data_IF_953705572666
#
_entry.id   IF_953705572666
#
_cell.length_a   1.000
_cell.length_b   1.000
_cell.length_c   1.000
_cell.angle_alpha   90.00
_cell.angle_beta   90.00
_cell.angle_gamma   90.00
#
_symmetry.space_group_name_H-M   'P 1'
#
loop_
_entity.id
_entity.type
_entity.pdbx_description
1 polymer ?
#
# COMPACT_ATOMS: atom_id res chain seq x y z
N UNK A 1 3.20 23.85 9.17
CA UNK A 1 2.15 22.57 9.51
C UNK A 1 2.38 21.61 8.92
N UNK A 2 2.19 21.51 7.73
CA UNK A 2 2.26 20.80 6.31
C UNK A 2 3.04 19.56 6.95
N UNK A 3 4.20 20.28 7.14
CA UNK A 3 5.65 19.16 6.79
C UNK A 3 5.35 18.32 8.62
N UNK A 4 4.60 18.23 9.31
CA UNK A 4 4.35 17.34 11.01
C UNK A 4 3.29 16.53 10.15
N UNK A 5 2.49 16.49 9.44
CA UNK A 5 1.51 16.17 8.94
C UNK A 5 1.73 14.71 7.78
N UNK A 6 2.36 15.12 6.69
CA UNK A 6 2.39 13.93 6.11
C UNK A 6 3.57 14.35 4.51
N UNK A 7 3.47 15.48 4.48
CA UNK A 7 4.67 15.85 3.11
C UNK A 7 5.57 15.09 2.46
N UNK A 8 6.01 14.31 3.23
CA UNK A 8 7.27 13.09 3.01
C UNK A 8 6.72 12.12 2.65
N UNK A 9 5.43 11.84 2.24
CA UNK A 9 4.30 11.33 2.14
C UNK A 9 4.53 11.54 0.49
N UNK A 10 4.25 12.46 -0.07
CA UNK A 10 4.05 13.25 -1.30
C UNK A 10 5.55 12.99 -2.35
N UNK A 11 6.57 12.51 -1.68
CA UNK A 11 8.09 12.67 -1.95
C UNK A 11 7.96 12.22 -3.12
N UNK A 12 7.60 10.53 -2.69
CA UNK A 12 7.28 9.39 -3.60
C UNK A 12 6.68 10.10 -5.18
N UNK A 13 5.29 9.92 -5.27
CA UNK A 13 4.78 10.12 -6.63
C UNK A 13 5.09 11.53 -7.21
N UNK A 14 5.54 12.42 -6.15
CA UNK A 14 6.01 13.79 -6.17
C UNK A 14 7.52 13.88 -7.40
N UNK A 15 8.34 12.81 -7.27
CA UNK A 15 9.65 12.80 -7.78
C UNK A 15 9.42 11.73 -9.15
N UNK A 16 8.26 10.54 -9.05
CA UNK A 16 8.20 9.74 -9.84
C UNK A 16 7.39 10.25 -10.61
N UNK A 17 6.22 11.31 -10.61
CA UNK A 17 5.06 10.64 -11.32
C UNK A 17 4.33 12.40 -11.39
N UNK A 18 5.45 13.45 -10.69
CA UNK A 18 5.38 14.80 -11.17
C UNK A 18 3.79 14.86 -10.20
N UNK A 19 3.48 14.33 -8.95
CA UNK A 19 2.51 14.63 -8.49
C UNK A 19 2.51 14.43 -7.27
N UNK A 20 2.65 16.19 -6.59
CA UNK A 20 2.65 16.66 -5.10
C UNK A 20 1.33 16.52 -3.91
N UNK A 21 0.42 15.52 -4.11
CA UNK A 21 -0.71 15.17 -3.72
C UNK A 21 -0.70 14.07 -3.45
N UNK A 22 -2.12 14.01 -2.63
CA UNK A 22 -2.69 12.78 -2.21
C UNK A 22 -3.33 12.03 -3.05
N UNK A 23 -3.35 10.60 -3.02
CA UNK A 23 -3.94 9.73 -3.90
C UNK A 23 -5.12 8.86 -3.55
N UNK A 24 -6.53 8.60 -4.09
CA UNK A 24 -7.48 7.53 -4.06
C UNK A 24 -7.06 6.75 -4.43
N UNK A 25 -7.74 5.45 -4.20
CA UNK A 25 -7.51 4.35 -4.53
C UNK A 25 -8.20 3.44 -5.19
N UNK A 26 -8.51 2.73 -6.45
CA UNK A 26 -9.76 2.25 -7.46
C UNK A 26 -10.04 0.91 -6.34
N UNK A 27 -10.19 0.55 -5.35
CA UNK A 27 -10.61 -0.01 -4.39
C UNK A 27 -11.65 -0.70 -4.72
N UNK A 28 -12.20 -0.38 -5.55
CA UNK A 28 -13.32 -1.59 -6.03
C UNK A 28 -12.76 -2.49 -7.62
N UNK A 29 -12.23 -2.35 -8.08
CA UNK A 29 -11.26 -2.94 -9.10
C UNK A 29 -9.85 -3.61 -8.22
N UNK A 30 -9.36 -3.54 -7.60
CA UNK A 30 -8.57 -3.96 -6.98
C UNK A 30 -8.12 -5.79 -7.18
N UNK A 31 -7.24 -6.54 -7.74
CA UNK A 31 -7.44 -7.45 -6.82
C UNK A 31 -6.38 -8.26 -6.60
N UNK A 32 -4.91 -6.94 -5.60
CA UNK A 32 -4.31 -7.37 -4.92
C UNK A 32 -3.97 -6.31 -3.94
N UNK A 33 -4.19 -5.69 -2.79
CA UNK A 33 -3.82 -4.76 -2.15
C UNK A 33 -2.61 -5.18 -0.92
N UNK A 34 -1.95 -4.13 -1.29
CA UNK A 34 -0.76 -3.92 -0.47
C UNK A 34 -0.74 -2.95 0.44
N UNK A 35 -1.30 -3.24 2.25
CA UNK A 35 -1.52 -1.96 2.80
C UNK A 35 -0.20 -1.81 3.57
N UNK A 36 0.24 -0.79 3.19
CA UNK A 36 1.75 -0.49 4.25
C UNK A 36 1.74 0.47 5.04
N UNK A 37 2.22 0.08 6.01
CA UNK A 37 2.46 1.07 7.39
C UNK A 37 1.12 1.94 7.68
N UNK A 38 -0.03 1.65 6.89
CA UNK A 38 -0.72 2.52 7.60
C UNK A 38 -2.93 1.60 7.55
N UNK A 39 -3.50 1.81 8.20
CA UNK A 39 -4.56 1.42 8.81
C UNK A 39 -5.66 1.98 8.35
N UNK A 40 -6.46 1.33 6.99
CA UNK A 40 -7.62 2.48 6.22
C UNK A 40 -8.73 1.84 6.87
N UNK A 41 -8.99 1.18 7.12
CA UNK A 41 -9.91 0.23 8.47
C UNK A 41 -10.13 1.56 9.64
N UNK A 42 -9.52 2.20 10.29
CA UNK A 42 -9.09 2.96 11.17
C UNK A 42 -8.55 4.26 11.45
N UNK A 43 -7.71 4.68 9.95
CA UNK A 43 -7.35 5.72 9.68
C UNK A 43 -7.26 6.19 8.50
N UNK A 44 -6.21 6.62 7.85
CA UNK A 44 -5.85 7.60 6.25
C UNK A 44 -7.27 8.01 6.02
N UNK A 45 -7.55 8.65 4.82
CA UNK A 45 -8.25 9.83 4.15
C UNK A 45 -9.45 9.50 3.47
N UNK A 46 -9.79 8.20 3.48
CA UNK A 46 -11.16 7.73 3.35
C UNK A 46 -11.95 6.64 3.84
N UNK A 47 -11.76 6.12 5.40
CA UNK A 47 -11.34 5.42 5.78
C UNK A 47 -13.41 4.82 5.70
N UNK A 48 -14.29 5.56 5.75
CA UNK A 48 -16.06 5.10 5.13
C UNK A 48 -15.98 4.21 3.73
N UNK A 49 -14.88 4.39 3.19
CA UNK A 49 -14.68 4.10 1.46
C UNK A 49 -14.13 3.16 1.54
N UNK A 50 -13.08 2.80 2.42
CA UNK A 50 -11.99 1.82 2.47
C UNK A 50 -13.29 0.79 3.57
N UNK A 51 -13.18 0.98 4.58
CA UNK A 51 -14.20 0.31 4.89
C UNK A 51 -15.45 -0.24 4.43
N UNK A 52 -16.07 0.01 3.58
CA UNK A 52 -17.14 -0.35 2.70
C UNK A 52 -16.91 -0.90 1.36
N UNK A 53 -15.79 -0.91 1.12
CA UNK A 53 -15.12 -2.04 -0.13
C UNK A 53 -13.71 -2.86 0.38
N UNK A 54 -13.59 -3.14 1.61
CA UNK A 54 -12.80 -3.84 2.02
C UNK A 54 -12.89 -5.34 1.75
N UNK A 55 -14.31 -5.49 2.12
CA UNK A 55 -14.64 -7.37 1.94
C UNK A 55 -14.60 -7.85 0.65
N UNK A 56 -15.29 -6.90 0.00
CA UNK A 56 -14.92 -7.29 -1.73
C UNK A 56 -13.94 -7.95 -2.20
N UNK A 57 -12.77 -6.58 -1.75
CA UNK A 57 -11.13 -7.02 -1.77
C UNK A 57 -10.88 -8.74 -1.39
N UNK A 58 -11.05 -9.10 -0.04
CA UNK A 58 -10.81 -10.14 0.53
C UNK A 58 -11.27 -11.41 -0.13
N UNK A 59 -12.87 -10.92 -0.47
CA UNK A 59 -13.30 -12.05 -1.62
C UNK A 59 -12.48 -12.07 -3.15
N UNK A 60 -12.40 -11.29 -3.95
CA UNK A 60 -11.82 -11.12 -5.14
C UNK A 60 -10.61 -11.58 -5.53
N UNK A 61 -10.07 -11.17 -4.63
CA UNK A 61 -8.29 -11.03 -4.37
C UNK A 61 -7.51 -10.93 -2.98
N UNK A 62 -6.44 -10.76 -3.19
CA UNK A 62 -5.34 -10.51 -2.21
C UNK A 62 -4.99 -9.29 -1.49
N UNK A 63 -5.09 -9.29 0.07
CA UNK A 63 -4.98 -8.16 1.02
C UNK A 63 -3.29 -8.95 1.42
N UNK A 64 -2.63 -8.02 1.43
CA UNK A 64 -1.31 -8.25 2.20
C UNK A 64 -1.03 -6.83 3.41
N UNK A 65 -0.78 -7.23 4.53
CA UNK A 65 -0.14 -6.13 5.52
C UNK A 65 0.99 -6.43 5.92
N UNK A 66 1.28 -5.04 5.30
CA UNK A 66 3.02 -4.63 6.30
C UNK A 66 2.82 -3.57 7.33
N UNK A 67 2.75 -3.96 8.50
CA UNK A 67 3.11 -3.21 9.52
C UNK A 67 3.45 -4.20 10.87
N UNK A 68 4.37 -3.73 11.49
CA UNK A 68 4.88 -3.73 12.78
C UNK A 68 4.33 -4.39 13.71
N UNK A 69 3.06 -4.07 14.04
CA UNK A 69 1.66 -4.35 14.76
C UNK A 69 0.56 -4.80 14.15
N UNK A 70 -0.39 -5.55 15.05
CA UNK A 70 -1.66 -5.88 14.82
C UNK A 70 -2.78 -4.84 14.57
N UNK A 71 -2.72 -4.55 13.31
CA UNK A 71 -3.89 -2.98 13.58
C UNK A 71 -5.27 -3.94 12.76
N UNK A 72 -5.95 -2.96 12.35
CA UNK A 72 -6.94 -3.40 11.97
C UNK A 72 -7.13 -3.91 10.17
N UNK A 73 -6.73 -3.20 9.72
CA UNK A 73 -6.46 -3.60 8.01
C UNK A 73 -5.95 -5.27 8.56
N UNK A 74 -4.41 -5.32 9.33
CA UNK A 74 -3.46 -6.45 9.61
C UNK A 74 -4.85 -7.66 9.56
N UNK A 75 -5.37 -7.41 10.80
CA UNK A 75 -6.31 -8.39 11.50
C UNK A 75 -7.26 -9.46 10.50
N UNK A 76 -7.76 -8.28 9.35
CA UNK A 76 -8.60 -8.78 8.33
C UNK A 76 -7.49 -9.11 7.16
N UNK A 77 -6.34 -8.96 6.72
CA UNK A 77 -5.53 -9.73 5.68
C UNK A 77 -5.77 -11.03 5.33
N UNK A 78 -5.24 -11.04 4.52
CA UNK A 78 -4.70 -12.61 4.23
C UNK A 78 -3.55 -12.80 4.38
N UNK A 79 -1.87 -11.91 4.35
CA UNK A 79 -0.95 -12.12 4.54
C UNK A 79 -0.59 -10.86 5.84
N UNK A 80 -0.05 -11.10 6.91
CA UNK A 80 0.86 -10.37 7.56
C UNK A 80 2.46 -10.24 7.48
N UNK A 81 2.79 -8.83 7.43
CA UNK A 81 4.15 -9.03 7.04
C UNK A 81 5.16 -7.86 8.64
N UNK A 82 5.06 -8.40 9.89
CA UNK A 82 5.02 -8.04 10.66
C UNK A 82 6.83 -7.24 10.45
N UNK A 83 6.78 -6.28 9.72
CA UNK A 83 8.21 -5.93 9.20
C UNK A 83 9.23 -5.02 10.88
N UNK A 84 10.37 -4.69 10.73
CA UNK A 84 10.78 -4.28 11.79
C UNK A 84 10.33 -2.59 11.22
N UNK A 85 10.52 -1.72 12.34
CA UNK A 85 10.24 -0.35 12.26
C UNK A 85 11.91 0.72 11.54
N UNK A 86 11.51 1.30 10.09
CA UNK A 86 12.69 1.42 9.71
C UNK A 86 13.18 0.44 8.22
N UNK A 87 12.45 -0.59 8.22
CA UNK A 87 12.76 -1.31 7.34
C UNK A 87 12.39 -1.90 5.92
N UNK A 88 11.37 -0.77 5.73
CA UNK A 88 10.19 -0.95 4.52
C UNK A 88 11.07 -0.51 3.47
N UNK A 89 12.16 0.48 3.71
CA UNK A 89 12.83 0.54 2.02
C UNK A 89 13.85 -0.70 1.53
N UNK A 90 14.02 -1.92 2.86
CA UNK A 90 14.61 -3.07 2.43
C UNK A 90 13.49 -4.07 1.72
N UNK A 91 12.07 -3.82 2.64
CA UNK A 91 11.46 -5.11 1.93
C UNK A 91 11.47 -4.06 0.53
N UNK A 92 10.70 -3.01 0.37
CA UNK A 92 10.25 -2.78 -0.73
C UNK A 92 11.53 -2.95 -1.95
N UNK A 93 12.55 -2.48 -1.61
CA UNK A 93 13.77 -3.12 -3.05
C UNK A 93 13.73 -4.49 -3.21
N UNK A 94 13.54 -5.42 -1.87
CA UNK A 94 13.57 -6.96 -2.28
C UNK A 94 12.39 -7.28 -3.05
N UNK A 95 11.22 -6.84 -3.08
CA UNK A 95 10.25 -7.16 -3.61
C UNK A 95 10.53 -6.36 -5.23
N UNK A 96 10.98 -5.48 -5.76
CA UNK A 96 11.22 -4.70 -6.59
C UNK A 96 12.28 -5.61 -7.74
N UNK A 97 13.55 -5.92 -6.74
CA UNK A 97 14.38 -7.10 -7.16
C UNK A 97 13.60 -8.18 -7.46
N UNK A 98 13.12 -8.78 -6.86
CA UNK A 98 11.90 -10.30 -7.24
C UNK A 98 11.02 -10.19 -8.40
N UNK A 99 10.39 -8.97 -8.55
CA UNK A 99 9.87 -8.13 -9.53
C UNK A 99 10.48 -8.30 -10.87
N UNK A 100 11.72 -7.81 -11.08
CA UNK A 100 12.37 -7.66 -12.25
C UNK A 100 13.08 -8.90 -12.54
N UNK A 101 13.84 -9.60 -11.98
CA UNK A 101 14.28 -10.63 -12.12
C UNK A 101 13.53 -12.14 -12.71
N UNK A 102 12.29 -12.21 -12.18
CA UNK A 102 11.71 -12.70 -12.57
C UNK A 102 10.59 -13.29 -13.75
N UNK A 103 10.48 -11.53 -14.28
CA UNK A 103 10.17 -10.95 -15.75
C UNK A 103 8.26 -10.93 -15.17
N UNK A 104 8.15 -9.96 -14.16
CA UNK A 104 6.68 -10.31 -13.44
C UNK A 104 6.52 -9.03 -13.75
N UNK A 105 7.29 -7.75 -14.09
CA UNK A 105 6.78 -6.38 -14.17
C UNK A 105 5.46 -6.28 -15.33
N UNK A 106 5.17 -4.59 -15.00
CA UNK A 106 4.06 -4.56 -16.54
C UNK A 106 4.88 -3.96 -17.68
N UNK A 107 4.53 -5.22 -18.24
CA UNK A 107 5.78 -4.43 -19.61
C UNK A 107 5.21 -3.63 -20.46
N UNK A 108 3.27 -3.29 -20.23
CA UNK A 108 3.11 -2.29 -21.17
C UNK A 108 3.22 -1.17 -20.60
N UNK A 109 3.15 -1.37 -19.72
CA UNK A 109 3.59 0.30 -18.55
C UNK A 109 5.23 0.79 -18.69
N UNK A 110 6.14 -0.40 -18.25
CA UNK A 110 7.64 -0.06 -18.05
C UNK A 110 8.21 -0.49 -19.43
N UNK A 111 7.92 -0.64 -20.36
CA UNK A 111 8.62 -1.51 -22.12
C UNK A 111 8.31 -3.04 -22.22
#
# INVERSE_FOLDING_TARGET
>A
HSAICAEAEKMGPGYTQGFFGYRDYDLAKTKCLVVWGCDPLSSNRQVPNAIAKFSDILDRGTVIAVDPRMSASVAKAHEWLPIKPGEDGALAAALAHVIMTEGMWNKEFVG
#
